data_IF_568212565358
#
_entry.id   IF_568212565358
#
_cell.length_a   1.000
_cell.length_b   1.000
_cell.length_c   1.000
_cell.angle_alpha   90.00
_cell.angle_beta   90.00
_cell.angle_gamma   90.00
#
_symmetry.space_group_name_H-M   'P 1'
#
loop_
_entity.id
_entity.type
_entity.pdbx_description
1 polymer ?
#
# COMPACT_ATOMS: atom_id res chain seq x y z
N UNK A 1 20.93 -47.65 -11.93
CA UNK A 1 19.07 -47.42 -11.38
C UNK A 1 19.38 -45.90 -11.67
N UNK A 2 18.86 -45.44 -12.61
CA UNK A 2 18.21 -43.68 -13.06
C UNK A 2 16.91 -43.85 -12.20
N UNK A 3 17.23 -42.02 -11.22
CA UNK A 3 15.87 -41.47 -10.84
C UNK A 3 16.68 -40.32 -10.01
N UNK A 4 16.46 -39.13 -10.51
CA UNK A 4 15.22 -38.95 -11.30
C UNK A 4 14.84 -37.05 -10.92
N UNK A 5 14.37 -36.73 -12.61
CA UNK A 5 13.63 -35.55 -11.88
C UNK A 5 13.72 -34.72 -10.90
N UNK A 6 13.53 -33.45 -11.11
CA UNK A 6 13.18 -32.13 -11.77
C UNK A 6 12.64 -31.36 -10.62
N UNK A 7 12.94 -30.03 -11.08
CA UNK A 7 12.27 -29.16 -10.16
C UNK A 7 12.43 -27.79 -9.20
N UNK A 8 13.41 -27.01 -9.95
CA UNK A 8 14.09 -25.56 -8.86
C UNK A 8 12.43 -25.07 -9.61
N UNK A 9 11.68 -24.15 -8.89
CA UNK A 9 10.53 -23.20 -8.60
C UNK A 9 10.18 -23.13 -7.32
N UNK A 10 10.91 -22.53 -6.16
CA UNK A 10 10.32 -22.05 -5.35
C UNK A 10 9.73 -20.21 -6.13
N UNK A 11 8.57 -20.25 -6.16
CA UNK A 11 8.27 -18.81 -6.67
C UNK A 11 6.98 -18.77 -5.63
N UNK A 12 6.84 -18.69 -4.75
CA UNK A 12 5.68 -18.43 -4.07
C UNK A 12 5.38 -17.85 -2.90
N UNK A 13 6.22 -16.81 -2.87
CA UNK A 13 6.27 -15.82 -1.60
C UNK A 13 6.09 -14.52 -1.97
N UNK A 14 5.00 -14.41 -3.19
CA UNK A 14 4.89 -13.07 -3.32
C UNK A 14 3.59 -12.78 -2.50
N UNK A 15 4.08 -11.68 -1.50
CA UNK A 15 3.20 -10.83 -0.52
C UNK A 15 2.01 -10.28 -1.52
N UNK A 16 0.65 -11.17 -1.18
CA UNK A 16 -0.69 -10.67 -1.83
C UNK A 16 -0.95 -9.03 -1.32
N UNK A 17 -0.29 -9.05 -0.14
CA UNK A 17 -0.27 -7.39 -0.01
C UNK A 17 0.81 -6.58 0.32
N UNK A 18 1.29 -6.03 -0.28
CA UNK A 18 2.29 -5.23 -0.25
C UNK A 18 2.22 -4.12 0.40
N UNK A 19 2.84 -4.29 2.05
CA UNK A 19 2.78 -2.81 2.60
C UNK A 19 3.41 -1.77 1.81
N UNK A 20 2.51 -0.56 1.04
CA UNK A 20 2.76 0.33 0.75
C UNK A 20 3.04 1.29 2.10
N UNK A 21 4.19 0.94 2.58
CA UNK A 21 4.35 1.79 3.00
C UNK A 21 4.13 3.42 2.79
N UNK A 22 3.79 4.27 3.28
CA UNK A 22 3.25 5.60 2.43
C UNK A 22 4.77 6.10 2.64
N UNK A 23 5.45 6.29 1.54
CA UNK A 23 7.17 6.61 0.97
C UNK A 23 7.49 7.94 1.75
N UNK A 24 6.31 8.92 1.51
CA UNK A 24 6.13 10.12 1.77
C UNK A 24 6.06 11.23 0.73
N UNK A 25 6.68 10.39 -0.80
CA UNK A 25 6.46 11.25 -1.97
C UNK A 25 4.97 11.85 -3.04
N UNK A 26 4.34 11.36 -1.66
CA UNK A 26 2.92 11.83 -2.63
C UNK A 26 1.82 12.02 -1.31
N UNK A 27 2.16 12.53 -0.95
CA UNK A 27 0.78 13.23 0.04
C UNK A 27 0.36 14.78 -0.43
N UNK A 28 -0.96 14.44 -0.41
CA UNK A 28 -1.59 15.76 -0.92
C UNK A 28 -2.66 16.44 0.19
N UNK A 29 -2.42 17.69 0.33
CA UNK A 29 -3.49 18.16 1.18
C UNK A 29 -4.90 18.16 0.21
N UNK A 30 -5.98 17.95 1.36
CA UNK A 30 -7.56 17.59 0.99
C UNK A 30 -7.93 19.14 -0.13
N UNK A 31 -7.30 20.19 0.83
CA UNK A 31 -7.88 21.67 1.27
C UNK A 31 -6.97 23.08 0.28
N UNK A 32 -5.61 22.68 0.57
CA UNK A 32 -5.42 23.68 -0.47
C UNK A 32 -4.53 22.87 -1.44
N UNK A 33 -5.01 21.64 -2.03
CA UNK A 33 -4.10 20.87 -3.16
C UNK A 33 -2.39 20.96 -2.84
N UNK A 34 -2.22 21.66 -1.99
CA UNK A 34 -0.52 21.05 -2.12
C UNK A 34 -0.35 19.83 -2.07
N UNK A 35 1.19 19.27 -2.61
CA UNK A 35 1.98 17.82 -2.81
C UNK A 35 2.84 18.16 -1.98
N UNK A 36 3.48 17.42 -0.95
CA UNK A 36 4.50 16.91 -0.56
C UNK A 36 5.00 18.64 0.41
N UNK A 37 3.88 19.07 0.77
CA UNK A 37 4.49 20.07 2.25
C UNK A 37 3.43 19.30 3.24
N UNK A 38 3.94 18.43 3.60
CA UNK A 38 3.35 17.79 4.70
C UNK A 38 4.72 17.68 6.03
N UNK A 39 4.00 18.05 7.01
CA UNK A 39 5.53 17.44 7.91
C UNK A 39 4.46 16.22 8.98
N UNK A 40 5.29 15.39 9.33
CA UNK A 40 4.76 14.20 9.90
C UNK A 40 5.79 14.04 11.41
N UNK A 41 4.93 13.76 12.26
CA UNK A 41 5.74 13.74 13.84
C UNK A 41 5.01 12.74 14.37
N UNK A 42 5.68 12.44 16.04
CA UNK A 42 5.12 10.76 16.41
C UNK A 42 4.48 11.29 17.79
N UNK A 43 3.47 11.43 18.31
CA UNK A 43 2.75 11.93 19.52
C UNK A 43 2.54 10.59 20.24
N UNK A 44 2.49 11.02 21.51
CA UNK A 44 1.88 9.69 22.68
C UNK A 44 0.50 9.31 22.53
N UNK A 45 0.40 8.01 22.07
CA UNK A 45 -1.16 7.73 21.90
C UNK A 45 -2.13 7.86 22.98
N UNK A 46 -3.48 8.19 22.74
CA UNK A 46 -4.50 8.33 23.21
C UNK A 46 -5.12 7.12 23.92
N UNK A 47 -4.27 5.80 23.89
CA UNK A 47 -4.91 4.70 24.33
C UNK A 47 -3.91 4.79 25.81
N UNK A 48 -3.00 5.43 26.00
CA UNK A 48 -2.03 5.69 27.47
C UNK A 48 -0.86 4.71 27.26
N UNK A 49 -0.84 3.60 25.76
CA UNK A 49 0.41 3.40 25.02
C UNK A 49 0.58 3.32 23.85
N UNK A 50 2.32 3.30 23.74
CA UNK A 50 1.96 3.32 21.41
C UNK A 50 2.07 4.84 21.54
N UNK A 51 3.03 4.96 19.92
CA UNK A 51 2.67 6.68 19.49
C UNK A 51 1.90 6.52 18.32
N UNK A 52 1.07 7.56 18.34
CA UNK A 52 0.23 8.25 17.25
C UNK A 52 1.28 8.55 16.13
N UNK A 53 0.83 8.52 14.41
CA UNK A 53 1.32 9.24 13.60
C UNK A 53 0.84 10.37 13.12
N UNK A 54 0.83 11.61 13.29
CA UNK A 54 0.37 12.86 13.44
C UNK A 54 1.00 13.06 11.75
N UNK A 55 0.17 13.76 10.98
CA UNK A 55 0.75 14.20 9.57
C UNK A 55 -0.26 15.85 9.36
N UNK A 56 0.35 16.77 8.98
CA UNK A 56 0.17 17.95 8.63
C UNK A 56 0.23 18.74 7.61
N UNK A 57 -0.53 19.58 6.81
CA UNK A 57 0.20 20.39 5.47
C UNK A 57 0.52 21.32 5.94
N UNK A 58 2.03 21.97 5.93
CA UNK A 58 2.60 23.31 5.99
C UNK A 58 2.14 24.29 5.65
N UNK A 59 1.45 24.64 4.38
CA UNK A 59 1.09 25.62 4.14
C UNK A 59 -0.45 25.65 4.74
N UNK A 60 -1.01 25.13 4.79
CA UNK A 60 -2.67 25.39 5.51
C UNK A 60 -2.58 25.18 7.04
N UNK A 61 -2.20 24.35 7.19
CA UNK A 61 -2.40 23.38 8.56
C UNK A 61 -3.38 22.74 8.76
N UNK A 62 -3.75 22.15 7.65
CA UNK A 62 -4.97 21.26 7.67
C UNK A 62 -4.01 19.74 7.80
N UNK A 63 -4.93 18.61 8.20
CA UNK A 63 -4.47 17.94 8.56
C UNK A 63 -5.31 16.26 7.52
N UNK A 64 -6.04 17.04 7.09
CA UNK A 64 -7.30 16.72 5.89
C UNK A 64 -5.47 16.21 4.65
N UNK A 65 -5.23 14.63 4.71
CA UNK A 65 -4.26 14.35 3.73
C UNK A 65 -4.93 13.46 2.69
N UNK A 66 -4.09 13.20 1.55
CA UNK A 66 -4.71 12.10 0.46
C UNK A 66 -3.24 11.54 -0.39
N UNK A 67 -3.29 10.21 -0.27
CA UNK A 67 -2.03 9.77 -0.77
C UNK A 67 -2.67 9.81 -1.80
N UNK A 68 -2.32 10.50 -3.75
CA UNK A 68 -3.41 10.01 -4.74
C UNK A 68 -2.24 8.77 -4.81
N UNK A 69 -3.55 7.65 -5.00
CA UNK A 69 -2.37 6.93 -5.90
C UNK A 69 -1.78 6.97 -7.07
N UNK A 70 -1.15 7.56 -7.37
CA UNK A 70 -0.41 7.74 -9.01
C UNK A 70 -0.14 6.06 -9.39
N UNK A 71 -1.02 5.77 -10.80
CA UNK A 71 -0.58 4.84 -11.63
C UNK A 71 -1.17 3.86 -11.18
N UNK A 72 -1.34 2.76 -10.14
CA UNK A 72 -1.61 1.46 -9.77
C UNK A 72 -3.61 1.54 -10.11
N UNK A 73 -3.95 1.07 -11.41
CA UNK A 73 -5.15 0.55 -11.27
C UNK A 73 -5.17 -1.06 -10.92
N UNK A 74 -4.82 -2.06 -9.98
CA UNK A 74 -5.30 -3.04 -10.15
C UNK A 74 -6.92 -3.40 -10.52
N UNK A 75 -6.48 -3.64 -11.58
CA UNK A 75 -7.90 -4.52 -12.20
C UNK A 75 -8.68 -5.53 -11.30
N UNK A 76 -9.64 -5.44 -10.59
CA UNK A 76 -10.22 -6.34 -9.72
C UNK A 76 -10.32 -7.74 -10.19
N UNK A 77 -9.88 -8.29 -9.38
CA UNK A 77 -10.04 -9.49 -10.26
C UNK A 77 -11.64 -10.14 -10.37
N UNK A 78 -12.18 -10.69 -11.04
CA UNK A 78 -13.79 -10.85 -11.12
C UNK A 78 -14.10 -12.23 -10.31
N UNK A 79 -14.57 -11.88 -8.78
CA UNK A 79 -14.88 -13.22 -8.43
C UNK A 79 -16.02 -13.38 -8.47
N UNK A 80 -16.60 -15.15 -8.79
CA UNK A 80 -15.29 -16.04 -7.83
C UNK A 80 -14.65 -16.25 -9.77
N UNK A 81 -13.07 -16.93 -8.96
CA UNK A 81 -12.13 -17.08 -10.08
C UNK A 81 -12.11 -18.36 -10.64
N UNK A 82 -13.08 -17.64 -12.19
CA UNK A 82 -13.15 -18.70 -12.81
C UNK A 82 -11.57 -19.61 -13.11
N UNK A 83 -11.88 -21.05 -12.81
CA UNK A 83 -10.66 -21.70 -13.00
C UNK A 83 -10.75 -22.28 -14.34
N UNK A 84 -9.87 -22.19 -15.51
CA UNK A 84 -9.45 -22.47 -16.29
C UNK A 84 -9.53 -23.70 -16.61
N UNK A 85 -11.00 -24.40 -16.47
CA UNK A 85 -10.86 -26.04 -16.53
C UNK A 85 -12.17 -26.40 -17.12
N UNK A 86 -12.48 -25.79 -18.06
CA UNK A 86 -13.56 -26.15 -18.91
C UNK A 86 -13.29 -25.51 -20.43
N UNK A 87 -11.99 -25.92 -21.37
CA UNK A 87 -11.91 -26.06 -22.50
C UNK A 87 -11.25 -27.32 -23.22
N UNK A 88 -11.77 -28.55 -22.94
CA UNK A 88 -11.57 -29.92 -23.33
C UNK A 88 -12.89 -30.23 -24.62
#
# INVERSE_FOLDING_TARGET
MTGGHSGSSAHDDEPIFIPVEPDGASQRCRVCGAVDEVTRDEMPSMAGYGTDTYAQCTRCGSVELSDPIFGWRAKPATWPPTTDHEQS
#
